data_IF_100499217560
#
_entry.id   IF_100499217560
#
_cell.length_a   1.000
_cell.length_b   1.000
_cell.length_c   1.000
_cell.angle_alpha   90.00
_cell.angle_beta   90.00
_cell.angle_gamma   90.00
#
_symmetry.space_group_name_H-M   'P 1'
#
loop_
_entity.id
_entity.type
_entity.pdbx_description
1 polymer ?
#
# COMPACT_ATOMS: atom_id res chain seq x y z
N UNK A 1 -21.29 -2.68 7.46
CA UNK A 1 -20.68 -2.50 9.06
C UNK A 1 -19.35 -1.92 9.06
N UNK A 2 -18.77 -1.06 8.77
CA UNK A 2 -17.47 -0.63 8.02
C UNK A 2 -16.68 -0.65 9.41
N UNK A 3 -15.64 -1.80 9.10
CA UNK A 3 -14.48 -2.39 9.53
C UNK A 3 -13.15 -1.29 9.47
N UNK A 4 -12.74 -0.70 10.89
CA UNK A 4 -11.67 0.22 10.72
C UNK A 4 -10.64 -0.60 11.65
N UNK A 5 -9.04 -0.56 11.29
CA UNK A 5 -8.03 -1.36 11.30
C UNK A 5 -7.22 -0.04 11.74
N UNK A 6 -6.58 -0.02 13.03
CA UNK A 6 -5.22 0.95 13.18
C UNK A 6 -4.48 0.73 13.14
N UNK A 7 -3.23 1.53 12.61
CA UNK A 7 -1.66 1.23 12.54
C UNK A 7 -1.11 2.38 13.80
N UNK A 8 -0.62 1.95 14.01
CA UNK A 8 0.74 2.71 14.69
C UNK A 8 1.80 3.41 14.27
N UNK A 9 2.67 2.30 13.57
CA UNK A 9 3.85 2.53 12.55
C UNK A 9 2.91 2.43 10.92
N UNK A 10 4.19 2.71 9.99
CA UNK A 10 3.63 2.14 8.40
C UNK A 10 4.03 0.66 8.58
N UNK A 11 3.36 -0.52 7.79
CA UNK A 11 3.42 -1.45 7.70
C UNK A 11 4.21 -1.94 7.13
N UNK A 12 4.72 -3.30 7.46
CA UNK A 12 6.54 -3.45 6.91
C UNK A 12 6.24 -3.51 5.31
N UNK A 13 6.93 -3.51 4.51
CA UNK A 13 7.06 -3.24 3.32
C UNK A 13 7.45 -4.92 2.44
N UNK A 14 8.31 -5.21 3.33
CA UNK A 14 9.18 -6.58 2.57
C UNK A 14 7.88 -7.98 2.99
N UNK A 15 7.38 -8.13 3.88
CA UNK A 15 5.79 -9.00 4.05
C UNK A 15 5.16 -8.39 3.36
N UNK A 16 4.91 -7.53 3.17
CA UNK A 16 3.88 -6.79 2.31
C UNK A 16 4.03 -7.20 0.86
N UNK A 17 5.46 -7.14 0.35
CA UNK A 17 5.61 -7.73 -1.21
C UNK A 17 5.73 -9.39 -0.90
N UNK A 18 6.00 -10.18 -0.46
CA UNK A 18 5.89 -11.24 -0.19
C UNK A 18 3.95 -11.92 -0.26
N UNK A 19 3.57 -11.24 0.70
CA UNK A 19 2.16 -11.44 0.27
C UNK A 19 1.42 -11.12 -0.96
N UNK A 20 1.78 -9.78 -1.78
CA UNK A 20 1.59 -9.43 -3.16
C UNK A 20 1.60 -10.59 -3.81
N UNK A 21 3.12 -11.33 -4.06
CA UNK A 21 3.97 -12.43 -4.87
C UNK A 21 2.61 -13.96 -4.61
N UNK A 22 2.61 -14.18 -3.49
CA UNK A 22 1.75 -15.69 -3.23
C UNK A 22 0.89 -16.20 -4.09
N UNK A 23 -0.69 -15.35 -4.62
CA UNK A 23 -1.44 -15.41 -5.14
C UNK A 23 -1.20 -15.66 -6.82
N UNK A 24 0.59 -15.14 -6.76
CA UNK A 24 0.59 -15.51 -8.32
C UNK A 24 1.47 -16.75 -8.65
N UNK A 25 2.07 -17.40 -7.92
CA UNK A 25 2.14 -18.95 -7.57
C UNK A 25 1.42 -19.82 -8.06
N UNK A 26 1.69 -20.69 -8.66
CA UNK A 26 0.87 -21.19 -8.86
C UNK A 26 0.81 -23.00 -8.07
N UNK A 27 -0.29 -23.11 -7.78
CA UNK A 27 -0.70 -24.11 -6.61
C UNK A 27 -1.31 -23.55 -4.97
N UNK A 28 0.05 -22.63 -4.94
CA UNK A 28 0.04 -21.83 -3.27
C UNK A 28 -1.24 -20.67 -3.71
N UNK A 29 -1.25 -19.74 -5.24
CA UNK A 29 -2.50 -19.09 -4.79
C UNK A 29 -3.69 -19.16 -4.69
N UNK A 30 -4.49 -20.60 -4.67
CA UNK A 30 -5.15 -21.31 -4.32
C UNK A 30 -6.06 -21.38 -2.81
N UNK A 31 -4.66 -21.44 -2.11
CA UNK A 31 -4.67 -21.90 -0.64
C UNK A 31 -5.39 -20.70 0.11
N UNK A 32 -6.43 -21.16 1.31
CA UNK A 32 -6.56 -20.91 2.15
C UNK A 32 -5.64 -19.14 2.93
N UNK A 33 -5.90 -18.77 2.87
CA UNK A 33 -5.40 -17.34 3.46
C UNK A 33 -4.42 -16.52 2.29
N UNK A 34 -4.32 -17.26 1.46
CA UNK A 34 -3.84 -16.65 0.04
C UNK A 34 -4.76 -16.41 -1.34
N UNK A 35 -5.60 -17.23 -1.12
CA UNK A 35 -6.61 -16.27 -2.43
C UNK A 35 -7.38 -15.58 -2.01
N UNK A 36 -7.21 -14.47 -2.67
CA UNK A 36 -8.39 -13.31 -2.63
C UNK A 36 -9.84 -13.59 -2.64
N UNK A 37 -10.41 -13.16 -2.11
CA UNK A 37 -11.76 -13.23 -1.94
C UNK A 37 -12.76 -12.78 -3.73
N UNK A 38 -13.64 -12.95 -4.17
CA UNK A 38 -14.65 -12.60 -5.17
C UNK A 38 -15.34 -11.98 -5.17
N UNK A 39 -15.33 -10.89 -5.46
CA UNK A 39 -16.79 -9.79 -5.84
C UNK A 39 -16.59 -8.25 -5.38
N UNK A 40 -17.21 -7.85 -4.36
CA UNK A 40 -17.25 -6.32 -4.59
C UNK A 40 -16.13 -6.11 -3.54
N UNK A 41 -15.39 -4.66 -3.17
CA UNK A 41 -14.40 -4.30 -2.62
C UNK A 41 -15.09 -4.50 -1.02
N UNK A 42 -14.43 -4.45 -0.25
CA UNK A 42 -15.06 -4.44 1.31
C UNK A 42 -14.74 -3.16 1.89
N UNK A 43 -15.90 -3.24 2.80
CA UNK A 43 -16.24 -1.89 3.80
C UNK A 43 -15.11 -2.01 4.82
N UNK A 44 -13.35 -1.37 4.03
CA UNK A 44 -12.90 -1.15 5.59
C UNK A 44 -11.63 -0.10 5.27
N UNK A 45 -11.83 0.05 6.07
CA UNK A 45 -10.77 1.28 6.49
C UNK A 45 -9.70 0.76 7.15
N UNK A 46 -8.59 1.28 6.51
CA UNK A 46 -6.85 1.34 7.34
C UNK A 46 -6.40 2.94 7.71
N UNK A 47 -6.40 3.43 9.10
CA UNK A 47 -5.91 4.25 9.55
C UNK A 47 -4.67 4.61 10.02
N UNK A 48 -3.90 5.52 9.83
CA UNK A 48 -2.68 5.84 10.59
C UNK A 48 -2.64 7.56 10.87
N UNK A 49 -2.56 7.89 12.49
CA UNK A 49 -2.54 8.97 12.42
C UNK A 49 -0.89 9.14 12.68
N UNK A 50 -1.32 10.82 12.83
CA UNK A 50 0.80 11.19 13.71
C UNK A 50 1.98 10.73 12.35
N UNK A 51 1.33 10.93 11.08
CA UNK A 51 2.08 10.45 10.10
C UNK A 51 3.42 11.62 10.11
N UNK A 52 4.36 11.79 10.40
CA UNK A 52 5.38 12.54 10.38
C UNK A 52 6.51 12.18 8.80
N UNK A 53 6.74 13.13 8.56
CA UNK A 53 8.15 12.87 7.11
C UNK A 53 9.60 12.28 7.59
N UNK A 54 9.73 11.86 7.06
CA UNK A 54 11.75 11.78 7.42
C UNK A 54 12.12 12.55 6.34
N UNK A 55 13.05 13.47 6.63
CA UNK A 55 13.72 14.31 5.62
C UNK A 55 14.84 13.32 5.17
N UNK A 56 15.11 11.97 5.19
CA UNK A 56 16.01 11.59 4.43
C UNK A 56 15.59 10.93 3.30
N UNK A 57 14.58 10.10 3.81
CA UNK A 57 13.72 9.38 2.68
C UNK A 57 13.42 10.61 1.71
N UNK A 58 12.94 11.77 2.27
CA UNK A 58 12.81 12.99 1.31
C UNK A 58 13.49 13.72 0.56
N UNK A 59 14.88 13.61 0.85
CA UNK A 59 15.63 14.54 0.07
C UNK A 59 16.42 13.19 -0.64
N UNK A 60 15.82 11.82 -0.73
CA UNK A 60 16.23 10.36 -1.79
C UNK A 60 14.82 10.68 -2.96
N UNK A 61 13.88 10.96 -2.13
CA UNK A 61 12.50 10.70 -3.25
C UNK A 61 13.22 12.36 -4.02
N UNK A 62 13.07 13.65 -4.20
CA UNK A 62 13.71 14.51 -4.42
C UNK A 62 14.72 14.11 -5.43
N UNK A 63 15.49 13.94 -4.94
CA UNK A 63 16.52 13.01 -6.14
C UNK A 63 16.45 12.44 -7.18
N UNK A 64 15.62 11.25 -6.74
CA UNK A 64 15.47 10.41 -7.44
C UNK A 64 14.00 10.72 -8.75
N UNK A 65 13.45 11.74 -8.15
CA UNK A 65 12.16 12.05 -8.93
C UNK A 65 12.50 14.11 -9.50
N UNK A 66 14.00 14.26 -9.29
CA UNK A 66 14.00 15.17 -10.00
C UNK A 66 13.11 16.61 -9.31
N UNK A 67 12.90 16.50 -8.23
CA UNK A 67 12.82 17.92 -6.97
C UNK A 67 13.19 18.28 -6.83
N UNK A 68 13.64 20.04 -6.79
CA UNK A 68 14.13 20.56 -6.33
C UNK A 68 13.88 20.51 -4.48
N UNK A 69 15.11 20.95 -3.70
CA UNK A 69 14.89 21.39 -2.16
C UNK A 69 13.75 22.67 -1.85
N UNK A 70 13.02 22.50 -0.99
CA UNK A 70 11.67 23.45 -0.28
C UNK A 70 11.27 23.31 0.91
N UNK A 71 10.78 24.27 1.22
CA UNK A 71 10.59 24.01 2.89
C UNK A 71 8.93 23.76 2.70
N UNK A 72 8.40 23.13 1.24
CA UNK A 72 7.18 22.48 1.07
C UNK A 72 7.59 21.31 0.15
N UNK A 73 6.42 19.95 0.66
CA UNK A 73 6.59 18.66 -0.05
C UNK A 73 6.29 18.68 -1.11
N UNK A 74 6.95 18.01 -2.02
CA UNK A 74 6.76 17.62 -3.16
C UNK A 74 4.77 17.35 -3.24
N UNK A 75 4.01 17.50 -4.21
CA UNK A 75 2.90 17.27 -3.81
C UNK A 75 2.31 15.82 -4.01
N UNK A 76 3.31 15.32 -4.99
CA UNK A 76 2.98 13.24 -4.90
C UNK A 76 3.85 13.14 -3.83
N UNK A 77 4.60 13.79 -2.56
CA UNK A 77 5.44 13.13 -1.89
C UNK A 77 4.18 12.23 -0.70
N UNK A 78 3.02 13.30 -0.53
CA UNK A 78 2.50 12.23 0.53
C UNK A 78 1.10 10.45 0.45
N UNK A 79 1.97 10.49 -1.16
CA UNK A 79 1.82 9.08 -1.65
C UNK A 79 2.98 8.07 -0.85
N UNK A 80 3.95 8.30 -0.68
CA UNK A 80 4.81 7.95 0.14
C UNK A 80 4.54 7.46 1.48
N UNK A 81 3.97 8.18 2.23
CA UNK A 81 3.47 7.80 3.30
C UNK A 81 2.15 6.89 3.56
N UNK A 82 1.65 7.18 2.54
CA UNK A 82 0.22 6.12 2.41
C UNK A 82 0.45 5.04 1.70
N UNK A 83 1.18 4.69 0.56
CA UNK A 83 1.67 3.53 0.21
C UNK A 83 1.54 2.24 0.99
N UNK A 84 2.08 2.21 2.07
CA UNK A 84 2.27 0.59 2.86
C UNK A 84 0.59 0.61 3.47
N UNK A 85 0.24 1.37 3.69
CA UNK A 85 -1.59 1.19 3.92
C UNK A 85 -1.83 0.74 2.37
N UNK A 86 -2.20 1.37 1.47
CA UNK A 86 -2.62 0.74 0.24
C UNK A 86 -2.02 -1.00 -0.01
N UNK A 87 -0.83 -0.96 -0.11
CA UNK A 87 -0.40 -2.43 -0.57
C UNK A 87 -1.19 -3.07 0.64
N UNK A 88 -1.59 -3.16 2.16
CA UNK A 88 -1.77 -3.47 3.07
C UNK A 88 -3.31 -3.91 2.68
N UNK A 89 -4.40 -2.88 2.44
CA UNK A 89 -5.19 -3.48 2.12
C UNK A 89 -5.33 -4.51 0.70
N UNK A 90 -4.44 -4.05 -0.37
CA UNK A 90 -4.33 -4.73 -1.73
C UNK A 90 -4.23 -6.28 -1.08
N UNK A 91 -3.30 -7.05 -0.19
CA UNK A 91 -2.88 -7.67 0.12
C UNK A 91 -3.71 -8.55 1.34
N UNK A 92 -5.20 -7.64 1.58
CA UNK A 92 -5.48 -8.23 2.54
C UNK A 92 -6.79 -9.13 1.62
N UNK A 93 -6.85 -10.68 1.47
CA UNK A 93 -7.51 -11.76 0.98
C UNK A 93 -8.88 -10.80 0.94
N UNK A 94 -9.39 -10.48 1.46
CA UNK A 94 -10.84 -9.64 1.55
C UNK A 94 -11.46 -8.68 0.02
N UNK A 95 -10.02 -8.08 0.11
CA UNK A 95 -9.75 -7.43 -1.34
C UNK A 95 -10.18 -8.02 -2.78
N UNK A 96 -11.00 -8.17 -3.57
CA UNK A 96 -11.24 -8.83 -4.48
C UNK A 96 -10.16 -9.27 -5.83
N UNK A 97 -8.63 -8.19 -5.54
CA UNK A 97 -7.97 -7.86 -6.66
C UNK A 97 -6.51 -8.34 -6.16
N UNK A 98 -6.02 -9.55 -6.89
CA UNK A 98 -4.31 -9.48 -6.09
C UNK A 98 -3.26 -8.54 -6.60
N UNK A 99 -3.02 -8.20 -5.67
CA UNK A 99 -2.33 -6.88 -6.67
C UNK A 99 -0.97 -7.06 -7.61
N UNK A 100 -0.51 -8.02 -7.72
CA UNK A 100 0.36 -8.79 -8.92
C UNK A 100 -0.58 -8.43 -9.89
N UNK A 101 0.20 -7.86 -11.30
CA UNK A 101 -0.55 -7.52 -12.38
C UNK A 101 -1.48 -6.23 -12.76
N UNK A 102 -1.87 -5.66 -11.57
CA UNK A 102 -2.77 -4.45 -11.26
C UNK A 102 -2.47 -3.46 -12.53
N UNK A 103 -3.01 -2.84 -12.75
CA UNK A 103 -2.82 -1.26 -13.43
C UNK A 103 -3.11 0.02 -12.92
N UNK A 104 -2.82 0.61 -12.78
CA UNK A 104 -2.63 2.11 -12.08
C UNK A 104 -3.08 3.01 -12.95
N UNK A 105 -4.47 2.74 -12.84
CA UNK A 105 -5.41 4.17 -13.94
C UNK A 105 -5.40 5.44 -13.71
N UNK A 106 -5.12 5.84 -12.91
CA UNK A 106 -5.27 7.71 -12.23
C UNK A 106 -4.73 7.85 -10.82
N UNK A 107 -4.36 8.91 -10.64
CA UNK A 107 -3.95 9.58 -9.60
C UNK A 107 -4.64 11.16 -9.54
N UNK A 108 -5.80 11.51 -8.72
CA UNK A 108 -6.38 12.95 -8.81
C UNK A 108 -6.01 13.29 -6.88
#
# INVERSE_FOLDING_TARGET
MTTTRQYDKAPSTLPLMLKAALPALPVVGGLPGVKHASGEVPDLVLLRSDVTTDTAHLAAYEEVCGFGRSDALPTTYPHMSAFALHMALMTDTTFPFAPMGLVHLRNT
#
